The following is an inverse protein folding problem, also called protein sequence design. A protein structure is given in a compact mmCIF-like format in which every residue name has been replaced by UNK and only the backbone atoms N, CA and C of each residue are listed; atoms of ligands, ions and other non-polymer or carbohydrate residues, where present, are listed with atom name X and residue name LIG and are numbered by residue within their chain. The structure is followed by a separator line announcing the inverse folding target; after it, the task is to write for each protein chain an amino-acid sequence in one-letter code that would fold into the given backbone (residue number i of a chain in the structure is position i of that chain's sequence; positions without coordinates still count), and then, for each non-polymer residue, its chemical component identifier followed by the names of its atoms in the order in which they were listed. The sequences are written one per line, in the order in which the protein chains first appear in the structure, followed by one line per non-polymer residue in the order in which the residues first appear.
data_IF_966050475392
#
_entry.id   IF_966050475392
#
_cell.length_a   1.000
_cell.length_b   1.000
_cell.length_c   1.000
_cell.angle_alpha   90.00
_cell.angle_beta   90.00
_cell.angle_gamma   90.00
#
_symmetry.space_group_name_H-M   'P 1'
#
loop_
_entity.id
_entity.type
_entity.pdbx_description
1 polymer ?
#
# COMPACT_ATOMS: atom_id res chain seq x y z
N UNK A 1 0.37 16.16 6.35
CA UNK A 1 -0.34 14.51 6.57
C UNK A 1 0.24 13.69 5.91
N UNK A 2 0.27 13.33 4.70
CA UNK A 2 0.70 12.29 3.87
C UNK A 2 2.25 12.44 3.60
N UNK A 3 2.78 13.01 3.25
CA UNK A 3 4.62 13.20 3.56
C UNK A 3 5.21 12.45 4.85
N UNK A 4 4.44 12.51 5.70
CA UNK A 4 4.94 12.07 6.97
C UNK A 4 4.66 10.76 7.14
N UNK A 5 3.86 10.00 6.65
CA UNK A 5 3.42 8.54 6.23
C UNK A 5 4.51 8.14 5.43
N UNK A 6 4.65 8.90 4.37
CA UNK A 6 6.03 8.29 3.40
C UNK A 6 7.03 7.90 4.36
N UNK A 7 7.20 8.82 4.92
CA UNK A 7 8.78 8.85 5.89
C UNK A 7 8.85 7.54 6.46
N UNK A 8 7.67 7.32 7.49
CA UNK A 8 7.47 5.88 7.94
C UNK A 8 7.95 4.86 7.61
N UNK A 9 6.82 4.98 6.19
CA UNK A 9 7.14 4.18 5.63
C UNK A 9 8.71 3.64 4.27
N UNK A 10 8.82 5.02 3.98
CA UNK A 10 10.30 4.40 3.39
C UNK A 10 11.66 4.04 4.61
N UNK A 11 11.02 3.69 5.74
CA UNK A 11 12.08 3.17 6.54
C UNK A 11 11.77 1.77 6.72
N UNK A 12 10.67 1.17 5.99
CA UNK A 12 9.97 0.05 6.44
C UNK A 12 10.28 -0.65 5.18
N UNK A 13 10.65 0.12 3.88
CA UNK A 13 10.79 -0.47 2.95
C UNK A 13 12.73 -1.22 2.63
N UNK A 14 13.42 -0.30 3.06
CA UNK A 14 14.56 -0.56 3.43
C UNK A 14 14.51 -2.03 4.18
N UNK A 15 13.96 -2.01 5.39
CA UNK A 15 13.98 -3.24 6.09
C UNK A 15 13.25 -4.35 5.35
N UNK A 16 12.74 -4.32 4.43
CA UNK A 16 11.90 -4.89 3.36
C UNK A 16 12.76 -5.60 2.44
N UNK A 17 13.42 -4.80 1.51
CA UNK A 17 14.26 -5.12 0.74
C UNK A 17 16.01 -5.43 1.18
N UNK A 18 15.98 -5.84 2.43
CA UNK A 18 17.25 -6.33 2.94
C UNK A 18 17.10 -7.79 3.25
N UNK A 19 15.87 -8.50 2.51
CA UNK A 19 15.59 -9.74 2.49
C UNK A 19 15.48 -10.53 3.81
N UNK A 20 15.39 -9.02 4.79
CA UNK A 20 14.80 -10.06 6.63
C UNK A 20 14.37 -10.28 6.96
N UNK A 21 13.04 -11.15 5.61
CA UNK A 21 11.69 -11.71 6.42
C UNK A 21 11.94 -12.95 5.62
N UNK A 22 13.36 -13.38 5.04
CA UNK A 22 13.77 -14.90 4.65
C UNK A 22 14.92 -15.24 5.57
N UNK A 23 14.26 -15.53 6.21
CA UNK A 23 15.31 -16.98 7.37
C UNK A 23 15.37 -17.23 8.68
N UNK A 24 14.80 -18.08 9.10
CA UNK A 24 14.86 -18.66 10.38
C UNK A 24 15.38 -17.62 12.00
N UNK A 25 15.34 -16.84 11.98
CA UNK A 25 15.43 -16.29 12.89
C UNK A 25 14.45 -14.61 13.17
N UNK A 26 14.24 -14.30 14.99
CA UNK A 26 13.29 -13.35 15.13
C UNK A 26 14.01 -12.21 14.52
N UNK A 27 13.25 -11.32 13.84
CA UNK A 27 13.59 -10.32 13.42
C UNK A 27 14.13 -9.04 14.70
N UNK A 28 14.98 -8.75 14.67
CA UNK A 28 15.88 -6.95 15.75
C UNK A 28 14.51 -6.41 15.90
N UNK A 29 13.70 -6.88 16.96
CA UNK A 29 12.93 -6.01 17.52
C UNK A 29 13.82 -4.34 17.86
N UNK A 30 13.66 -3.32 16.44
CA UNK A 30 14.81 -2.45 16.87
C UNK A 30 13.81 -1.26 18.11
N UNK A 31 14.73 -1.11 19.08
CA UNK A 31 14.30 -0.19 20.10
C UNK A 31 13.76 0.82 19.17
N UNK A 32 12.81 0.99 19.96
CA UNK A 32 11.37 2.26 18.85
C UNK A 32 12.11 3.53 19.50
N UNK A 33 13.52 3.95 18.53
CA UNK A 33 13.72 5.29 18.32
C UNK A 33 13.23 6.21 17.58
N UNK A 34 11.87 6.07 17.32
CA UNK A 34 10.37 6.20 16.73
C UNK A 34 10.04 7.48 17.63
N UNK A 35 10.29 8.80 17.28
CA UNK A 35 9.54 9.68 18.28
C UNK A 35 8.18 10.39 17.28
N UNK A 36 7.32 11.00 17.40
CA UNK A 36 6.62 11.71 17.13
C UNK A 36 7.00 13.24 16.42
N UNK A 37 6.80 13.47 14.93
CA UNK A 37 6.88 15.33 15.18
C UNK A 37 5.92 15.69 16.53
N UNK A 38 6.48 16.98 16.95
CA UNK A 38 5.80 17.67 17.95
C UNK A 38 4.61 17.61 17.73
N UNK A 39 3.49 18.09 16.23
CA UNK A 39 2.38 18.36 16.23
C UNK A 39 1.77 17.02 16.79
N UNK A 40 2.10 15.95 17.00
CA UNK A 40 1.45 14.47 17.52
C UNK A 40 2.06 13.78 18.46
N UNK A 41 2.71 15.28 19.08
CA UNK A 41 3.15 14.48 21.03
C UNK A 41 2.11 14.32 21.58
N UNK A 42 2.27 12.85 22.16
CA UNK A 42 1.08 12.42 23.07
C UNK A 42 0.70 11.16 22.54
N UNK A 43 0.63 11.28 21.05
CA UNK A 43 0.07 10.19 20.20
C UNK A 43 0.50 8.95 20.29
N UNK A 44 -0.17 7.90 20.46
CA UNK A 44 0.38 6.55 20.57
C UNK A 44 0.49 5.91 19.15
N UNK A 45 2.42 5.43 19.26
CA UNK A 45 2.86 5.05 17.91
C UNK A 45 2.47 3.40 17.71
N UNK A 46 1.97 3.51 16.16
CA UNK A 46 1.83 1.96 16.17
C UNK A 46 2.94 1.81 14.71
N UNK A 47 3.08 0.17 14.69
CA UNK A 47 4.11 -0.31 14.04
C UNK A 47 3.02 -0.77 12.69
N UNK A 48 3.63 -0.43 11.57
CA UNK A 48 2.83 -1.21 10.42
C UNK A 48 3.99 -1.45 9.41
N UNK A 49 3.29 -2.16 8.57
CA UNK A 49 3.91 -3.00 6.88
C UNK A 49 2.89 -2.66 6.01
N UNK A 50 3.46 -2.09 4.87
CA UNK A 50 2.89 -2.97 3.55
C UNK A 50 3.57 -3.65 3.14
N UNK A 51 2.57 -4.52 2.25
CA UNK A 51 3.00 -6.02 1.22
C UNK A 51 2.41 -6.20 -0.16
N UNK A 52 3.33 -6.68 -1.13
CA UNK A 52 2.45 -7.39 -2.23
C UNK A 52 2.89 -8.44 -2.16
N UNK A 53 2.68 -9.11 -3.61
CA UNK A 53 3.64 -10.35 -4.26
C UNK A 53 5.42 -9.89 -4.56
N UNK A 54 5.74 -8.78 -4.50
CA UNK A 54 7.19 -9.06 -4.08
C UNK A 54 7.49 -9.51 -2.63
N UNK A 55 6.87 -9.23 -2.13
CA UNK A 55 7.61 -9.80 -0.52
C UNK A 55 7.15 -11.13 -0.38
N UNK A 56 6.93 -12.58 -1.63
CA UNK A 56 6.79 -13.34 -1.38
C UNK A 56 5.77 -14.26 -0.80
N UNK A 57 5.57 -15.26 0.52
CA UNK A 57 5.45 -16.08 1.63
C UNK A 57 5.41 -15.63 2.87
N UNK A 58 4.55 -14.85 3.27
CA UNK A 58 4.57 -14.29 4.60
C UNK A 58 3.92 -15.08 5.91
N UNK A 59 5.34 -14.91 6.79
CA UNK A 59 4.86 -15.65 8.11
C UNK A 59 3.79 -14.73 8.87
N UNK A 60 2.72 -14.26 9.06
CA UNK A 60 1.99 -13.62 9.16
C UNK A 60 1.96 -13.87 11.09
N UNK A 61 1.85 -14.60 11.99
CA UNK A 61 2.22 -15.06 13.35
C UNK A 61 3.29 -14.38 13.56
N UNK A 62 4.52 -14.39 12.93
CA UNK A 62 5.76 -13.88 12.80
C UNK A 62 5.86 -12.45 12.54
N UNK A 63 5.15 -11.71 11.61
CA UNK A 63 5.11 -10.94 11.62
C UNK A 63 3.81 -9.65 12.89
N UNK A 64 3.48 -10.23 13.06
CA UNK A 64 2.52 -9.65 14.83
C UNK A 64 3.06 -9.98 16.13
N UNK A 65 4.37 -11.49 15.94
CA UNK A 65 5.08 -11.37 17.24
C UNK A 65 6.49 -10.10 17.37
N UNK A 66 6.05 -9.84 16.49
CA UNK A 66 7.28 -8.85 15.88
C UNK A 66 7.05 -7.05 16.51
N UNK A 67 5.85 -7.08 17.01
CA UNK A 67 4.80 -5.87 17.13
C UNK A 67 4.44 -4.75 16.41
N UNK A 68 4.30 -5.51 14.91
CA UNK A 68 3.25 -5.28 13.77
C UNK A 68 1.36 -4.86 14.55
N UNK A 69 1.56 -4.39 14.14
CA UNK A 69 -0.15 -4.10 14.67
C UNK A 69 -1.21 -3.79 13.09
N UNK A 70 -0.54 -3.17 12.14
CA UNK A 70 -1.49 -3.38 11.06
C UNK A 70 -0.51 -3.36 9.74
N UNK A 71 -1.33 -3.91 8.88
CA UNK A 71 -1.11 -4.09 7.12
C UNK A 71 -1.95 -3.21 6.36
N UNK A 72 -1.07 -2.77 5.23
CA UNK A 72 -1.51 -2.24 4.14
C UNK A 72 -1.35 -3.37 3.08
N UNK A 73 -2.38 -4.15 2.14
CA UNK A 73 -1.83 -5.03 1.32
C UNK A 73 -2.30 -4.54 -0.18
N UNK A 74 -1.47 -4.79 -0.90
CA UNK A 74 -1.76 -4.46 -2.45
C UNK A 74 -3.16 -5.53 -2.90
N UNK A 75 -3.81 -4.79 -3.38
CA UNK A 75 -4.73 -6.15 -4.10
C UNK A 75 -4.96 -6.02 -5.42
N UNK A 76 -4.30 -5.53 -5.85
CA UNK A 76 -3.96 -4.85 -7.61
C UNK A 76 -3.78 -3.83 -8.13
N UNK A 77 -3.59 -3.73 -9.65
CA UNK A 77 -3.06 -2.73 -10.03
C UNK A 77 -3.58 -1.85 -11.48
N UNK A 78 -3.14 -0.95 -11.79
CA UNK A 78 -3.01 -0.55 -13.57
C UNK A 78 -1.96 -0.82 -14.25
N UNK A 79 -1.68 -1.85 -14.88
CA UNK A 79 0.08 -1.94 -15.67
C UNK A 79 0.01 -0.53 -16.05
N UNK A 80 1.36 0.36 -16.17
CA UNK A 80 1.87 1.83 -16.73
C UNK A 80 1.99 1.91 -18.17
N UNK A 81 1.92 0.75 -19.00
CA UNK A 81 2.44 0.41 -20.23
C UNK A 81 0.79 0.15 -21.01
N UNK A 82 0.37 -0.80 -20.58
CA UNK A 82 -1.03 -0.63 -21.02
C UNK A 82 -2.28 -0.59 -20.69
N UNK A 83 -2.87 -0.37 -19.52
CA UNK A 83 -3.37 0.68 -18.52
C UNK A 83 -4.59 -0.37 -18.16
N UNK A 84 -4.30 -1.81 -18.38
CA UNK A 84 -4.92 -2.78 -18.35
C UNK A 84 -5.08 -3.28 -16.69
N UNK A 85 -6.06 -3.58 -16.07
CA UNK A 85 -6.08 -4.58 -14.44
C UNK A 85 -5.09 -5.37 -14.76
N UNK A 86 -4.07 -5.40 -13.55
CA UNK A 86 -3.58 -6.87 -12.97
C UNK A 86 -4.27 -7.13 -11.22
N UNK A 87 -4.57 -8.38 -11.18
CA UNK A 87 -4.74 -8.70 -9.55
C UNK A 87 -2.91 -8.91 -9.31
N UNK A 88 -2.83 -8.59 -7.50
CA UNK A 88 -1.63 -8.92 -6.69
C UNK A 88 -1.40 -10.60 -6.64
N UNK A 89 -0.43 -11.16 -7.05
CA UNK A 89 -0.66 -12.94 -7.07
C UNK A 89 -0.74 -13.13 -5.54
N UNK A 90 -0.69 -12.69 -4.71
CA UNK A 90 -0.38 -12.66 -2.92
C UNK A 90 -1.92 -12.23 -2.13
N UNK A 91 -2.64 -11.23 -2.70
CA UNK A 91 -3.11 -10.80 -2.10
C UNK A 91 -3.98 -11.35 -0.83
N UNK A 92 -5.32 -12.53 -1.66
CA UNK A 92 -6.24 -13.13 -0.78
C UNK A 92 -5.05 -13.69 0.13
N UNK A 93 -3.74 -14.49 -0.14
CA UNK A 93 -3.36 -15.17 0.70
C UNK A 93 -2.86 -14.35 2.02
N UNK A 94 -2.57 -12.91 1.94
CA UNK A 94 -2.03 -11.80 2.76
C UNK A 94 -3.25 -11.50 3.20
N UNK A 95 -4.49 -10.83 2.79
CA UNK A 95 -5.54 -10.58 3.34
C UNK A 95 -5.38 -11.60 4.65
N UNK A 96 -5.89 -12.90 4.03
CA UNK A 96 -6.26 -14.18 5.43
C UNK A 96 -5.11 -13.77 6.22
N UNK A 97 -3.65 -14.01 6.00
CA UNK A 97 -3.01 -14.18 6.84
C UNK A 97 -2.87 -13.31 7.92
N UNK A 98 -3.20 -12.24 7.64
CA UNK A 98 -3.24 -10.79 8.32
C UNK A 98 -3.95 -10.81 9.19
N UNK A 99 -5.07 -11.05 8.64
CA UNK A 99 -6.88 -10.78 10.07
C UNK A 99 -6.81 -12.12 10.25
N UNK A 100 -6.03 -13.31 10.13
CA UNK A 100 -5.97 -14.14 11.22
C UNK A 100 -4.76 -14.05 11.89
N UNK A 101 -3.80 -13.59 11.72
CA UNK A 101 -2.74 -13.02 12.56
C UNK A 101 -3.57 -11.73 14.06
N UNK A 102 -4.80 -11.47 13.29
CA UNK A 102 -5.24 -10.30 14.57
C UNK A 102 -4.27 -9.00 14.14
N UNK A 103 -4.11 -8.88 12.88
CA UNK A 103 -3.48 -7.36 12.51
C UNK A 103 -4.93 -6.57 11.92
N UNK A 104 -4.78 -5.37 11.90
CA UNK A 104 -5.50 -4.39 11.58
C UNK A 104 -4.99 -4.44 10.08
N UNK A 105 -6.44 -4.44 9.46
CA UNK A 105 -5.91 -4.18 7.79
C UNK A 105 -6.43 -3.12 6.79
N UNK A 106 -5.80 -2.70 5.74
CA UNK A 106 -5.99 -1.69 5.05
C UNK A 106 -5.48 -2.14 3.68
N UNK A 107 -5.79 -1.88 2.77
CA UNK A 107 -5.70 -2.08 1.08
C UNK A 107 -5.17 -0.69 0.09
N UNK A 108 -4.45 -1.25 -0.65
CA UNK A 108 -3.77 -0.39 -1.21
C UNK A 108 -3.86 -1.08 -2.80
N UNK A 109 -4.31 -0.02 -4.19
CA UNK A 109 -4.28 -0.21 -5.70
C UNK A 109 -3.12 0.69 -6.17
N UNK A 110 -2.31 -0.08 -7.03
CA UNK A 110 -1.18 1.00 -7.54
C UNK A 110 -2.45 1.29 -8.93
N UNK A 111 -2.12 2.61 -8.64
CA UNK A 111 -3.25 3.33 -9.75
C UNK A 111 -2.11 4.07 -10.82
N UNK A 112 -2.83 4.09 -11.76
CA UNK A 112 -2.41 4.44 -13.30
C UNK A 112 -3.20 5.20 -13.94
N UNK A 113 -4.04 5.74 -13.02
CA UNK A 113 -5.76 6.74 -13.66
C UNK A 113 -5.23 7.82 -14.29
N UNK A 114 -5.76 8.44 -16.00
CA UNK A 114 -5.04 9.74 -16.27
C UNK A 114 -6.64 10.42 -16.00
N UNK A 115 -7.60 9.70 -15.87
CA UNK A 115 -9.08 10.85 -15.61
C UNK A 115 -9.86 10.37 -14.70
N UNK A 116 -10.73 10.65 -14.49
CA UNK A 116 -11.99 10.63 -13.57
C UNK A 116 -12.77 8.74 -13.49
N UNK A 117 -12.68 8.42 -14.92
CA UNK A 117 -13.49 7.71 -15.38
C UNK A 117 -12.97 6.19 -14.99
N UNK A 118 -11.50 6.24 -15.11
CA UNK A 118 -10.31 5.34 -15.07
C UNK A 118 -10.43 5.24 -13.33
N UNK A 119 -10.05 6.45 -12.54
CA UNK A 119 -10.23 6.29 -11.13
C UNK A 119 -11.55 5.69 -10.27
N UNK A 120 -12.69 5.50 -10.50
CA UNK A 120 -14.26 5.50 -10.44
C UNK A 120 -13.81 3.47 -10.85
N UNK A 121 -13.47 3.55 -12.05
CA UNK A 121 -12.96 2.11 -12.68
C UNK A 121 -11.86 1.36 -11.31
N UNK A 122 -10.81 2.21 -11.27
CA UNK A 122 -10.43 1.46 -10.36
C UNK A 122 -10.70 0.98 -8.55
N UNK A 123 -11.40 1.54 -8.19
CA UNK A 123 -12.38 2.01 -6.87
C UNK A 123 -13.33 0.99 -7.28
N UNK A 124 -14.12 0.75 -8.14
CA UNK A 124 -15.21 0.02 -8.36
C UNK A 124 -14.35 -1.75 -8.30
N UNK A 125 -13.18 -2.07 -9.19
CA UNK A 125 -12.38 -3.30 -9.51
C UNK A 125 -11.81 -3.88 -7.75
N UNK A 126 -11.17 -2.33 -7.05
CA UNK A 126 -10.95 -2.30 -5.68
C UNK A 126 -11.56 -2.96 -4.77
N UNK A 127 -12.64 -2.31 -4.59
CA UNK A 127 -13.91 -3.08 -4.04
C UNK A 127 -14.65 -4.31 -3.84
N UNK A 128 -14.94 -4.93 -5.66
CA UNK A 128 -15.12 -6.27 -5.69
C UNK A 128 -13.99 -7.21 -5.31
N UNK A 129 -12.38 -6.68 -5.17
CA UNK A 129 -11.18 -7.85 -4.82
C UNK A 129 -11.37 -7.88 -3.08
N UNK A 130 -11.92 -7.02 -2.69
CA UNK A 130 -11.71 -6.62 -1.35
C UNK A 130 -13.28 -7.58 -0.58
N UNK A 131 -14.06 -7.40 -1.41
CA UNK A 131 -15.86 -8.24 -1.33
C UNK A 131 -15.50 -9.83 -0.19
N UNK A 132 -16.11 -9.22 0.86
CA UNK A 132 -16.37 -10.62 1.69
C UNK A 132 -15.23 -10.87 2.79
N UNK A 133 -14.04 -9.53 2.85
CA UNK A 133 -12.94 -9.49 3.57
C UNK A 133 -13.20 -7.99 4.74
N UNK A 134 -12.96 -8.58 5.68
CA UNK A 134 -12.60 -7.64 7.39
C UNK A 134 -11.78 -6.86 6.70
N UNK A 135 -12.13 -5.49 6.62
CA UNK A 135 -11.43 -4.53 6.19
C UNK A 135 -11.76 -3.29 6.99
N UNK A 136 -10.58 -3.24 7.86
CA UNK A 136 -11.24 -1.99 9.14
C UNK A 136 -9.53 -0.84 9.19
N UNK A 137 -9.31 -0.54 8.07
CA UNK A 137 -8.41 0.56 7.66
C UNK A 137 -8.77 0.90 6.22
N UNK A 138 -8.83 2.02 6.00
CA UNK A 138 -8.90 2.89 4.54
C UNK A 138 -8.45 2.13 3.39
N UNK A 139 -9.05 2.31 2.67
CA UNK A 139 -8.76 2.09 1.07
C UNK A 139 -8.08 2.70 0.54
N UNK A 140 -6.41 2.52 0.14
CA UNK A 140 -5.91 3.54 -0.24
C UNK A 140 -5.23 3.47 -1.76
N UNK A 141 -5.35 5.13 -2.75
CA UNK A 141 -4.98 5.43 -3.74
C UNK A 141 -3.39 5.16 -4.09
N UNK A 142 -2.53 4.93 -4.02
CA UNK A 142 -1.31 4.51 -4.80
C UNK A 142 -1.08 4.90 -5.69
N UNK A 143 -1.11 6.28 -5.85
CA UNK A 143 -0.80 7.23 -7.40
C UNK A 143 0.64 7.77 -7.52
N UNK A 144 1.10 7.17 -8.26
CA UNK A 144 2.82 7.52 -8.69
C UNK A 144 3.22 7.25 -9.57
N UNK A 145 4.23 7.74 -10.39
CA UNK A 145 4.74 7.41 -11.83
C UNK A 145 5.42 5.79 -11.39
N UNK A 146 5.33 5.33 -12.43
CA UNK A 146 6.30 4.01 -12.98
C UNK A 146 7.71 4.61 -12.61
N UNK A 147 8.36 3.15 -12.27
CA UNK A 147 9.88 3.67 -12.60
C UNK A 147 10.21 2.54 -13.60
N UNK A 148 11.20 2.43 -14.24
CA UNK A 148 11.87 1.47 -15.30
C UNK A 148 13.36 1.27 -14.98
N UNK A 149 14.01 0.24 -14.67
CA UNK A 149 15.58 0.13 -14.72
C UNK A 149 16.52 0.29 -15.74
N UNK A 150 17.04 1.36 -16.06
CA UNK A 150 17.63 1.63 -17.12
C UNK A 150 17.08 2.95 -18.11
N UNK A 151 15.50 2.91 -17.85
CA UNK A 151 14.49 4.21 -18.46
C UNK A 151 14.31 5.70 -17.44
N UNK A 152 14.30 5.21 -16.49
CA UNK A 152 13.86 6.15 -14.84
C UNK A 152 12.08 5.93 -14.81
N UNK A 153 11.71 7.51 -14.59
CA UNK A 153 10.18 7.45 -14.47
C UNK A 153 9.49 6.95 -15.90
N UNK A 154 8.94 6.77 -16.09
CA UNK A 154 7.93 6.40 -17.64
C UNK A 154 6.31 6.05 -16.75
N UNK A 155 6.02 5.66 -17.76
CA UNK A 155 4.59 4.78 -17.88
C UNK A 155 3.33 6.31 -18.51
N UNK A 156 2.30 5.73 -18.40
CA UNK A 156 1.40 6.54 -19.12
C UNK A 156 0.38 7.80 -18.19
N UNK A 157 0.63 7.71 -16.92
CA UNK A 157 0.41 8.29 -16.12
C UNK A 157 1.93 9.82 -16.07
N UNK A 158 2.84 9.12 -15.82
CA UNK A 158 3.74 10.12 -16.46
C UNK A 158 3.79 11.00 -17.89
N UNK A 159 3.62 10.49 -18.99
CA UNK A 159 3.12 10.53 -20.41
C UNK A 159 1.54 11.54 -20.31
N UNK A 160 1.24 11.41 -19.80
CA UNK A 160 -0.21 11.75 -19.37
C UNK A 160 0.04 13.72 -19.11
N UNK A 161 1.11 13.84 -18.38
CA UNK A 161 1.65 14.92 -17.93
C UNK A 161 0.03 15.81 -17.07
N UNK A 162 -0.57 15.03 -16.39
CA UNK A 162 -1.56 16.36 -15.51
C UNK A 162 -1.27 17.17 -15.08
N UNK A 163 -2.07 18.21 -15.15
CA UNK A 163 -2.07 19.16 -14.14
C UNK A 163 -2.26 19.10 -12.89
N UNK A 164 -2.03 19.78 -11.84
CA UNK A 164 -2.02 19.68 -10.09
C UNK A 164 -3.79 19.47 -10.16
N UNK A 165 -4.49 20.27 -10.91
CA UNK A 165 -6.14 20.11 -10.75
C UNK A 165 -6.70 18.81 -11.42
N UNK A 166 -6.11 18.55 -12.49
CA UNK A 166 -6.70 16.97 -13.33
C UNK A 166 -6.08 16.13 -12.00
N UNK A 167 -5.22 15.74 -11.40
CA UNK A 167 -4.34 14.70 -10.56
C UNK A 167 -5.46 14.87 -9.35
N UNK A 168 -5.47 15.92 -8.79
CA UNK A 168 -6.59 16.38 -8.15
C UNK A 168 -8.17 15.67 -7.88
N UNK A 169 -8.56 15.96 -9.07
CA UNK A 169 -9.40 15.15 -9.64
C UNK A 169 -9.80 13.70 -9.75
N UNK A 170 -8.42 13.26 -10.44
CA UNK A 170 -8.22 11.66 -10.13
C UNK A 170 -8.45 11.25 -9.35
N UNK A 171 -7.56 11.18 -8.27
CA UNK A 171 -7.69 11.04 -6.25
C UNK A 171 -8.86 11.35 -6.11
N UNK A 172 -9.31 12.50 -5.88
CA UNK A 172 -10.97 12.90 -5.08
C UNK A 172 -11.86 12.13 -5.68
N UNK A 173 -12.06 11.19 -7.14
CA UNK A 173 -12.99 10.28 -8.10
C UNK A 173 -12.60 9.10 -7.57
N UNK A 174 -11.43 8.64 -7.29
CA UNK A 174 -10.98 7.06 -6.80
C UNK A 174 -11.81 7.55 -5.12
N UNK A 175 -11.22 8.16 -3.95
CA UNK A 175 -11.56 8.65 -2.62
C UNK A 175 -12.81 8.25 -2.32
N UNK A 176 -13.96 9.04 -3.07
CA UNK A 176 -15.49 9.16 -3.35
C UNK A 176 -16.02 8.02 -4.19
N UNK A 177 -15.20 7.26 -4.43
CA UNK A 177 -16.14 6.04 -5.36
C UNK A 177 -15.74 4.71 -3.89
N UNK A 178 -14.50 4.82 -3.03
CA UNK A 178 -14.49 3.65 -2.10
C UNK A 178 -15.08 4.41 -0.68
N UNK A 179 -15.70 5.34 -0.58
CA UNK A 179 -16.29 5.66 0.65
C UNK A 179 -17.69 5.42 0.17
N UNK A 180 -18.36 4.37 1.23
CA UNK A 180 -19.52 4.20 1.73
C UNK A 180 -20.73 4.70 2.79
#
# INVERSE_FOLDING_TARGET
AFADIQQSIDTTQDFISSGAFNTQGALPVSPSNYTHAAQFKGYKIQKGIDVSEWNGSINWKKVKASGITFAFIRVGGRYYGSGKFYVDANYRENLKGAIAAGLDVGVYFYSQAINFSEAKAEAAYTMNLISGYNINLPIVMDYEYAWEEGVGITGRLYNANLSKSAATTVINSFCSAVEI
#
